data_IF_109195077947
#
_entry.id   IF_109195077947
#
_cell.length_a   1.000
_cell.length_b   1.000
_cell.length_c   1.000
_cell.angle_alpha   90.00
_cell.angle_beta   90.00
_cell.angle_gamma   90.00
#
_symmetry.space_group_name_H-M   'P 1'
#
loop_
_entity.id
_entity.type
_entity.pdbx_description
1 polymer ?
#
# COMPACT_ATOMS: atom_id res chain seq x y z
N UNK A 1 9.23 -13.05 -12.92
CA UNK A 1 9.49 -11.87 -11.93
C UNK A 1 8.32 -11.46 -11.14
N UNK A 2 7.73 -11.99 -10.16
CA UNK A 2 6.89 -11.79 -9.40
C UNK A 2 6.55 -10.12 -9.06
N UNK A 3 5.60 -9.77 -8.64
CA UNK A 3 4.97 -8.37 -8.59
C UNK A 3 4.55 -8.37 -6.91
N UNK A 4 5.12 -7.79 -6.15
CA UNK A 4 4.95 -7.46 -4.64
C UNK A 4 4.32 -6.74 -4.75
N UNK A 5 4.14 -5.59 -5.73
CA UNK A 5 3.54 -4.12 -5.35
C UNK A 5 2.31 -4.35 -5.33
N UNK A 6 1.87 -3.33 -4.21
CA UNK A 6 0.16 -3.75 -3.86
C UNK A 6 0.23 -2.64 -2.30
N UNK A 7 -0.97 -2.52 -1.85
CA UNK A 7 -1.25 -2.47 -0.17
C UNK A 7 -1.89 -3.80 0.38
N UNK A 8 -1.42 -3.99 1.54
CA UNK A 8 -1.26 -5.33 1.74
C UNK A 8 -1.87 -5.32 3.36
N UNK A 9 -2.71 -6.15 3.85
CA UNK A 9 -3.97 -6.30 4.90
C UNK A 9 -3.06 -7.41 5.67
N UNK A 10 -2.75 -7.76 7.00
CA UNK A 10 -2.85 -8.70 7.60
C UNK A 10 -3.99 -9.75 7.96
N UNK A 11 -3.73 -10.90 7.48
CA UNK A 11 -4.90 -11.86 7.68
C UNK A 11 -4.49 -12.82 9.06
N UNK A 12 -3.40 -12.93 9.23
CA UNK A 12 -2.82 -13.79 10.79
C UNK A 12 -1.06 -13.35 11.16
N UNK A 13 -1.25 -13.45 11.86
CA UNK A 13 -0.02 -13.34 12.53
C UNK A 13 0.67 -14.60 13.78
N UNK A 14 1.84 -15.17 13.49
CA UNK A 14 2.17 -15.94 14.41
C UNK A 14 2.87 -16.12 15.44
N UNK A 15 2.93 -16.18 16.91
CA UNK A 15 4.69 -16.33 17.29
C UNK A 15 5.55 -14.86 17.50
N UNK A 16 4.49 -13.80 17.26
CA UNK A 16 5.07 -12.00 17.18
C UNK A 16 5.54 -11.81 18.70
N UNK A 17 4.90 -12.49 20.11
CA UNK A 17 5.39 -12.42 21.43
C UNK A 17 6.76 -13.16 21.59
N UNK A 18 6.60 -14.22 21.11
CA UNK A 18 7.86 -14.90 21.43
C UNK A 18 9.12 -14.37 20.90
N UNK A 19 8.81 -14.19 19.75
CA UNK A 19 10.08 -13.60 18.45
C UNK A 19 10.85 -12.33 19.29
N UNK A 20 9.53 -10.92 19.69
CA UNK A 20 9.97 -10.03 20.75
C UNK A 20 10.86 -10.25 21.75
N UNK A 21 9.95 -11.37 22.59
CA UNK A 21 10.93 -11.94 23.78
C UNK A 21 12.59 -12.44 23.69
N UNK A 22 12.38 -13.42 22.31
CA UNK A 22 13.74 -13.73 21.70
C UNK A 22 14.76 -12.80 21.86
N UNK A 23 14.34 -11.49 20.92
CA UNK A 23 15.05 -9.94 20.98
C UNK A 23 15.25 -9.38 22.24
N UNK A 24 14.54 -10.28 23.64
CA UNK A 24 15.06 -9.06 24.75
C UNK A 24 14.19 -8.00 25.05
N UNK A 25 12.83 -8.42 24.22
CA UNK A 25 12.22 -7.32 24.71
C UNK A 25 11.23 -7.45 25.68
N UNK A 26 11.57 -6.79 26.81
CA UNK A 26 10.76 -6.60 28.11
C UNK A 26 9.08 -6.74 27.96
N UNK A 27 8.32 -7.76 29.39
CA UNK A 27 6.87 -7.85 28.69
C UNK A 27 5.95 -7.23 29.00
N UNK A 28 5.99 -6.12 29.38
CA UNK A 28 4.76 -4.78 29.49
C UNK A 28 5.07 -4.32 27.57
N UNK A 29 6.67 -3.65 27.37
CA UNK A 29 6.39 -3.22 25.96
C UNK A 29 6.30 -4.40 24.56
N UNK A 30 6.61 -5.82 25.26
CA UNK A 30 5.81 -6.50 23.79
C UNK A 30 4.09 -6.19 24.15
N UNK A 31 3.29 -7.21 24.70
CA UNK A 31 1.83 -6.97 24.69
C UNK A 31 1.53 -5.40 24.24
N UNK A 32 2.16 -4.54 24.29
CA UNK A 32 1.72 -3.16 24.00
C UNK A 32 2.37 -3.11 22.11
N UNK A 33 3.32 -3.97 22.07
CA UNK A 33 3.53 -3.95 20.14
C UNK A 33 2.80 -4.96 19.89
N UNK A 34 2.39 -6.43 20.41
CA UNK A 34 1.52 -6.83 19.86
C UNK A 34 0.32 -6.64 19.51
N UNK A 35 -0.24 -5.32 20.51
CA UNK A 35 -1.46 -4.16 20.41
C UNK A 35 -1.53 -3.59 19.01
N UNK A 36 -0.21 -3.03 19.13
CA UNK A 36 -0.20 -1.58 18.19
C UNK A 36 -0.03 -2.52 16.85
N UNK A 37 0.90 -3.78 16.90
CA UNK A 37 0.87 -4.27 15.21
C UNK A 37 0.09 -5.50 15.05
N UNK A 38 -1.22 -5.33 15.80
CA UNK A 38 -2.84 -6.35 15.16
C UNK A 38 -2.86 -6.09 13.89
N UNK A 39 -3.03 -4.95 13.51
CA UNK A 39 -3.33 -4.52 12.20
C UNK A 39 -2.43 -4.08 11.10
N UNK A 40 -1.07 -4.02 11.10
CA UNK A 40 -0.28 -3.54 10.31
C UNK A 40 -0.65 -3.37 8.84
N UNK A 41 -0.90 -1.61 8.13
CA UNK A 41 -1.04 -1.72 7.19
C UNK A 41 0.25 -1.43 5.86
N UNK A 42 0.48 -2.64 4.97
CA UNK A 42 2.30 -2.53 4.37
C UNK A 42 1.83 -1.90 2.83
N UNK A 43 2.33 -1.43 2.42
CA UNK A 43 2.63 -0.81 1.09
C UNK A 43 3.88 -1.08 0.26
N UNK A 44 3.88 -1.61 -0.45
CA UNK A 44 5.00 -2.20 -1.01
C UNK A 44 4.79 -1.85 -3.19
N UNK A 45 6.31 -0.99 -3.17
CA UNK A 45 6.52 -0.58 -4.66
C UNK A 45 7.83 -1.28 -5.03
N UNK A 46 7.69 -1.57 -6.26
CA UNK A 46 8.57 -2.41 -6.89
C UNK A 46 8.93 -1.96 -8.11
N UNK A 47 10.07 -1.66 -8.36
CA UNK A 47 11.09 -1.70 -9.57
C UNK A 47 12.11 -2.14 -9.89
N UNK A 48 11.25 -3.42 -11.04
CA UNK A 48 12.75 -4.05 -11.23
C UNK A 48 12.77 -5.07 -9.76
N UNK A 49 14.14 -4.87 -9.33
CA UNK A 49 14.74 -5.09 -8.07
C UNK A 49 15.08 -4.14 -7.00
N UNK A 50 14.63 -2.95 -7.36
CA UNK A 50 14.11 -1.65 -6.54
C UNK A 50 12.97 -2.19 -5.36
N UNK A 51 13.18 -1.94 -4.42
CA UNK A 51 12.02 -2.05 -3.27
C UNK A 51 11.52 -0.88 -2.68
N UNK A 52 10.22 -0.52 -2.26
CA UNK A 52 10.00 0.41 -1.43
C UNK A 52 8.96 -0.06 -0.26
N UNK A 53 9.07 -0.50 0.99
CA UNK A 53 8.13 -1.03 2.02
C UNK A 53 7.75 0.13 3.10
N UNK A 54 6.59 0.61 3.30
CA UNK A 54 6.20 1.13 4.07
C UNK A 54 5.32 0.47 4.98
N UNK A 55 5.53 0.11 6.41
CA UNK A 55 4.90 -0.55 7.39
C UNK A 55 4.12 0.32 8.18
N UNK A 56 3.19 0.32 8.31
CA UNK A 56 2.27 1.49 9.30
C UNK A 56 1.45 0.06 10.05
N UNK A 57 1.93 1.08 11.75
CA UNK A 57 1.02 0.25 12.64
C UNK A 57 0.60 1.21 13.55
N UNK A 58 -0.45 1.12 14.45
CA UNK A 58 -0.78 2.38 15.19
C UNK A 58 -0.22 2.81 15.91
N UNK A 59 1.23 2.74 16.15
CA UNK A 59 1.84 3.44 16.69
C UNK A 59 3.34 3.37 16.02
N UNK A 60 3.60 2.89 15.20
CA UNK A 60 4.91 3.38 14.74
C UNK A 60 4.46 3.31 12.75
N UNK A 61 5.64 4.15 12.22
CA UNK A 61 5.53 3.83 10.63
C UNK A 61 7.21 3.75 10.62
N UNK A 62 7.05 2.70 9.77
CA UNK A 62 8.48 2.48 8.83
C UNK A 62 8.95 2.35 7.49
N UNK A 63 9.71 2.88 7.22
CA UNK A 63 9.71 2.75 5.50
C UNK A 63 11.41 2.93 5.24
N UNK A 64 11.58 1.48 4.16
CA UNK A 64 12.87 1.08 3.60
C UNK A 64 12.64 1.22 2.07
N UNK A 65 13.60 1.62 2.07
CA UNK A 65 14.09 1.27 0.58
C UNK A 65 15.53 0.73 0.30
N UNK A 66 15.41 -0.16 -0.87
CA UNK A 66 16.75 -1.42 -1.16
C UNK A 66 16.41 -2.07 -2.59
N UNK A 67 17.42 -2.23 -2.70
CA UNK A 67 17.78 -2.91 -4.07
C UNK A 67 18.28 -4.65 -3.88
N UNK A 68 17.60 -5.35 -4.64
CA UNK A 68 18.12 -7.00 -4.44
C UNK A 68 18.92 -6.93 -4.47
N UNK A 69 20.44 -7.59 -3.75
CA UNK A 69 22.19 -7.42 -4.12
C UNK A 69 22.63 -6.54 -3.01
N UNK A 70 22.22 -5.81 -2.84
CA UNK A 70 22.61 -4.48 -2.09
C UNK A 70 22.97 -4.20 -0.90
N UNK A 71 23.43 -3.93 -0.07
CA UNK A 71 23.62 -3.83 1.30
C UNK A 71 22.81 -2.61 1.34
N UNK A 72 21.69 -2.39 2.78
CA UNK A 72 21.07 -1.51 2.62
C UNK A 72 21.26 -1.08 4.63
N UNK A 73 20.98 0.32 5.17
CA UNK A 73 20.28 0.32 6.59
C UNK A 73 18.96 0.02 6.92
N UNK A 74 18.70 -0.42 7.89
CA UNK A 74 17.27 -0.30 8.09
C UNK A 74 17.86 -0.68 10.07
N UNK A 75 16.48 -1.26 10.92
CA UNK A 75 16.19 -1.28 11.76
C UNK A 75 15.66 -2.92 12.70
N UNK A 76 15.96 -3.09 13.03
CA UNK A 76 15.79 -4.89 13.64
C UNK A 76 13.90 -4.57 14.07
N UNK A 77 13.02 -5.44 14.03
CA UNK A 77 11.74 -5.62 14.83
C UNK A 77 11.48 -4.75 16.02
N UNK A 78 12.66 -4.78 16.69
CA UNK A 78 12.94 -3.93 17.93
C UNK A 78 13.52 -3.17 18.44
N UNK A 79 14.02 -2.67 17.44
CA UNK A 79 14.54 -1.08 16.76
C UNK A 79 15.82 -0.70 16.72
N UNK A 80 16.69 -1.84 16.55
CA UNK A 80 18.02 -2.01 16.72
C UNK A 80 18.49 -1.17 15.06
N UNK A 81 19.68 -0.38 14.92
CA UNK A 81 20.31 -0.12 13.91
C UNK A 81 21.13 -1.50 13.20
N UNK A 82 20.68 -1.88 12.36
CA UNK A 82 21.25 -2.87 11.45
C UNK A 82 21.53 -2.15 9.92
N UNK A 83 22.51 -3.21 9.31
CA UNK A 83 22.63 -3.44 7.74
C UNK A 83 22.03 -4.46 7.64
N UNK A 84 21.36 -4.65 6.07
CA UNK A 84 20.54 -5.21 5.78
C UNK A 84 21.14 -5.64 4.02
N UNK A 85 20.75 -7.19 4.19
CA UNK A 85 21.44 -7.64 2.86
C UNK A 85 20.32 -8.76 2.19
N UNK A 86 19.29 -8.12 1.34
CA UNK A 86 18.42 -9.02 0.77
C UNK A 86 18.41 -9.84 -0.73
N UNK A 87 17.93 -11.45 -0.96
CA UNK A 87 18.61 -11.58 -1.80
C UNK A 87 17.23 -12.36 -2.60
N UNK A 88 17.14 -13.04 -3.61
CA UNK A 88 16.70 -14.16 -4.09
C UNK A 88 16.65 -15.37 -3.64
N UNK A 89 16.06 -16.01 -2.65
CA UNK A 89 15.86 -17.50 -2.74
C UNK A 89 15.40 -18.45 -3.52
N UNK A 90 14.15 -17.91 -4.56
CA UNK A 90 13.74 -18.42 -5.26
C UNK A 90 13.06 -17.28 -6.04
N UNK A 91 12.34 -17.95 -7.39
CA UNK A 91 11.40 -16.58 -8.18
C UNK A 91 10.61 -16.15 -7.18
N UNK A 92 9.80 -16.55 -6.66
CA UNK A 92 9.04 -15.68 -5.48
C UNK A 92 8.88 -15.45 -4.06
N UNK A 93 10.31 -15.46 -3.68
CA UNK A 93 10.42 -15.48 -2.38
C UNK A 93 11.65 -14.84 -2.46
N UNK A 94 12.22 -13.50 -1.63
CA UNK A 94 13.46 -12.91 -1.29
C UNK A 94 13.96 -13.39 0.32
N UNK A 95 14.75 -13.62 0.59
CA UNK A 95 15.24 -13.30 1.98
C UNK A 95 15.76 -12.37 2.80
N UNK A 96 16.39 -11.59 3.90
CA UNK A 96 17.18 -10.73 4.29
C UNK A 96 17.76 -11.14 5.70
N UNK A 97 19.08 -11.04 5.62
CA UNK A 97 19.98 -11.31 6.41
C UNK A 97 20.25 -10.11 7.12
N UNK A 98 20.08 -9.69 8.36
CA UNK A 98 20.52 -8.33 9.20
C UNK A 98 21.60 -8.85 9.79
N UNK A 99 22.38 -7.30 10.04
CA UNK A 99 23.86 -7.79 11.00
C UNK A 99 23.58 -6.13 11.81
N UNK A 100 23.97 -6.01 13.13
CA UNK A 100 23.60 -5.01 14.22
C UNK A 100 24.99 -4.28 13.77
N UNK A 101 24.69 -2.80 13.16
CA UNK A 101 25.58 -1.94 13.43
C UNK A 101 26.13 -1.90 15.05
N UNK A 102 25.81 -2.47 15.89
CA UNK A 102 26.56 -2.05 16.89
C UNK A 102 26.25 -3.14 18.17
N UNK A 103 26.89 -3.49 19.29
CA UNK A 103 26.27 -4.71 20.17
C UNK A 103 25.96 -5.76 19.56
N UNK A 104 25.61 -6.74 20.60
CA UNK A 104 25.47 -8.25 19.99
C UNK A 104 23.88 -8.58 20.56
N UNK A 105 23.43 -9.88 19.97
CA UNK A 105 22.60 -10.14 19.68
C UNK A 105 21.90 -11.43 19.49
N UNK A 106 20.43 -11.44 19.03
CA UNK A 106 19.74 -12.90 18.21
C UNK A 106 20.52 -13.00 16.75
N UNK A 107 21.00 -13.69 15.29
CA UNK A 107 20.93 -13.30 14.58
C UNK A 107 19.35 -13.29 13.72
N UNK A 108 19.19 -11.76 13.62
CA UNK A 108 17.81 -11.86 12.96
C UNK A 108 17.87 -11.75 11.44
N UNK A 109 16.77 -11.69 11.00
CA UNK A 109 16.36 -11.89 9.13
C UNK A 109 14.90 -11.94 8.90
N UNK A 110 14.45 -11.77 7.98
CA UNK A 110 13.04 -11.83 7.61
C UNK A 110 13.28 -11.96 6.16
N UNK A 111 12.37 -12.98 5.65
CA UNK A 111 11.33 -12.94 4.15
C UNK A 111 10.27 -12.39 4.10
N UNK A 112 10.33 -12.55 2.83
CA UNK A 112 8.89 -12.42 2.00
C UNK A 112 8.94 -13.47 0.53
N UNK A 113 7.45 -13.92 0.63
CA UNK A 113 7.33 -15.04 -0.11
C UNK A 113 6.12 -14.14 -0.82
N UNK A 114 5.71 -14.14 -2.33
CA UNK A 114 4.31 -14.18 -2.87
C UNK A 114 4.11 -15.66 -3.47
N UNK A 115 2.43 -15.77 -2.40
CA UNK A 115 1.97 -17.46 -2.92
C UNK A 115 1.25 -17.86 -4.32
N UNK A 116 0.66 -18.46 -4.98
CA UNK A 116 0.35 -18.68 -6.12
C UNK A 116 -1.01 -18.41 -5.98
N UNK A 117 -1.65 -18.28 -4.55
CA UNK A 117 -3.04 -17.75 -4.46
C UNK A 117 -2.97 -16.27 -4.05
N UNK A 118 -2.05 -15.33 -4.63
CA UNK A 118 -1.80 -14.12 -4.08
C UNK A 118 -1.79 -13.73 -2.45
N UNK A 119 -0.86 -14.35 -2.08
CA UNK A 119 -1.04 -13.99 -0.72
C UNK A 119 0.41 -13.50 -0.03
N UNK A 120 0.72 -12.68 0.57
CA UNK A 120 2.11 -12.58 0.93
C UNK A 120 2.86 -13.06 2.63
N UNK A 121 3.73 -13.70 2.03
CA UNK A 121 4.01 -14.38 3.60
C UNK A 121 5.22 -13.52 4.02
N UNK A 122 5.49 -12.82 5.29
CA UNK A 122 6.12 -12.35 5.87
C UNK A 122 7.03 -13.43 7.05
N UNK A 123 7.87 -14.02 6.83
CA UNK A 123 8.87 -14.65 7.97
C UNK A 123 9.73 -13.98 8.64
N UNK A 124 9.99 -13.49 10.14
CA UNK A 124 10.85 -12.74 10.68
C UNK A 124 11.27 -13.98 12.03
N UNK A 125 12.80 -13.63 11.87
CA UNK A 125 13.50 -14.78 12.81
C UNK A 125 14.82 -13.88 13.70
N UNK A 126 14.63 -15.08 14.91
CA UNK A 126 15.37 -14.51 16.29
C UNK A 126 16.04 -15.89 16.65
N UNK A 127 17.32 -15.83 16.21
CA UNK A 127 18.02 -17.31 16.15
C UNK A 127 16.87 -18.36 15.64
N UNK A 128 16.65 -19.48 16.54
CA UNK A 128 15.30 -20.36 16.08
C UNK A 128 14.23 -19.94 16.38
N UNK A 129 13.76 -18.91 16.64
CA UNK A 129 12.68 -18.30 16.89
C UNK A 129 12.13 -18.19 15.59
N UNK A 130 10.46 -18.49 15.00
CA UNK A 130 10.29 -17.74 13.73
C UNK A 130 9.02 -17.10 13.76
N UNK A 131 8.76 -16.54 13.56
CA UNK A 131 7.36 -15.37 13.56
C UNK A 131 6.68 -15.63 12.09
N UNK A 132 5.21 -15.82 11.86
CA UNK A 132 4.95 -16.04 10.36
C UNK A 132 4.05 -15.10 10.64
N UNK A 133 3.83 -14.03 9.45
CA UNK A 133 2.92 -12.96 9.05
C UNK A 133 2.38 -13.16 7.74
N UNK A 134 0.77 -13.55 7.43
CA UNK A 134 -0.13 -13.73 6.29
C UNK A 134 -0.66 -12.44 6.25
N UNK A 135 -0.41 -11.73 5.08
CA UNK A 135 -0.70 -10.77 4.13
C UNK A 135 -1.59 -10.80 2.98
N UNK A 136 -2.92 -10.37 2.56
CA UNK A 136 -3.42 -10.33 1.21
C UNK A 136 -3.55 -8.67 0.70
N UNK A 137 -3.55 -8.77 -0.28
CA UNK A 137 -4.06 -7.57 -0.90
C UNK A 137 -5.11 -7.03 -0.41
N UNK A 138 -5.09 -5.48 0.15
CA UNK A 138 -6.01 -4.86 0.46
C UNK A 138 -6.75 -4.32 -0.98
N UNK A 139 -7.44 -4.66 -1.46
CA UNK A 139 -8.46 -3.82 -2.62
C UNK A 139 -8.61 -2.76 -2.11
N UNK A 140 -8.33 -2.20 -3.16
CA UNK A 140 -8.40 -0.16 -2.56
C UNK A 140 -9.61 -0.81 -4.62
N UNK A 141 -10.79 -1.71 -4.42
CA UNK A 141 -11.42 -1.04 -5.10
C UNK A 141 -11.69 -0.19 -4.38
N UNK A 142 -12.04 0.92 -4.75
CA UNK A 142 -12.89 2.09 -4.56
C UNK A 142 -13.87 1.94 -4.83
N UNK A 143 -15.31 1.49 -3.38
CA UNK A 143 -16.20 1.71 -3.67
C UNK A 143 -16.26 3.35 -3.98
N UNK A 144 -15.81 3.55 -5.82
CA UNK A 144 -16.73 4.54 -6.25
C UNK A 144 -18.24 4.68 -5.39
N UNK A 145 -18.95 5.56 -4.91
CA UNK A 145 -20.79 5.40 -5.02
C UNK A 145 -20.14 5.67 -6.55
N UNK A 146 -20.91 4.58 -7.31
CA UNK A 146 -21.38 5.09 -8.40
C UNK A 146 -21.99 6.40 -9.16
N UNK A 147 -21.02 7.03 -9.75
CA UNK A 147 -20.99 9.15 -9.72
C UNK A 147 -22.58 8.35 -10.48
N UNK A 148 -23.79 8.82 -9.41
CA UNK A 148 -24.74 9.14 -10.34
C UNK A 148 -24.84 10.04 -11.12
N UNK A 149 -24.96 9.89 -12.85
CA UNK A 149 -24.68 11.19 -13.02
C UNK A 149 -25.06 12.32 -12.73
N UNK A 150 -24.39 13.17 -12.68
CA UNK A 150 -24.41 14.90 -11.89
C UNK A 150 -25.88 15.03 -12.18
N UNK A 151 -27.37 15.80 -11.94
CA UNK A 151 -28.33 15.72 -12.70
C UNK A 151 -27.61 17.20 -13.45
N UNK A 152 -28.18 17.27 -14.96
CA UNK A 152 -27.47 18.15 -15.93
C UNK A 152 -28.14 19.24 -14.98
N UNK A 153 -27.11 20.76 -15.31
CA UNK A 153 -27.72 21.95 -14.85
C UNK A 153 -28.65 22.22 -15.16
N UNK A 154 -30.14 23.19 -14.49
CA UNK A 154 -31.14 23.39 -14.79
C UNK A 154 -30.95 23.94 -16.21
N UNK A 155 -31.73 23.58 -17.28
CA UNK A 155 -31.57 24.50 -18.34
C UNK A 155 -32.62 26.13 -18.16
N UNK A 156 -31.27 27.03 -18.21
CA UNK A 156 -32.08 28.38 -18.55
C UNK A 156 -33.50 28.73 -19.39
N UNK A 157 -34.61 28.68 -18.40
CA UNK A 157 -35.74 28.69 -18.82
C UNK A 157 -35.57 30.47 -18.95
N UNK A 158 -35.30 30.26 -20.48
CA UNK A 158 -35.60 31.93 -21.32
C UNK A 158 -37.13 31.91 -21.70
N UNK A 159 -37.86 33.11 -20.27
CA UNK A 159 -39.21 33.11 -20.44
C UNK A 159 -38.89 33.99 -21.25
N UNK A 160 -39.35 33.50 -22.74
CA UNK A 160 -39.45 34.35 -23.65
C UNK A 160 -41.03 34.87 -23.46
N UNK A 161 -41.13 36.44 -22.93
CA UNK A 161 -41.75 37.37 -23.25
C UNK A 161 -42.31 37.60 -24.04
N UNK A 162 -44.10 37.71 -24.16
CA UNK A 162 -44.91 37.84 -25.51
C UNK A 162 -44.02 38.62 -26.31
N UNK A 163 -43.39 38.62 -27.51
CA UNK A 163 -42.94 39.50 -28.75
C UNK A 163 -44.27 40.14 -29.00
N UNK A 164 -44.31 41.42 -28.58
CA UNK A 164 -45.63 42.16 -29.35
C UNK A 164 -45.57 42.07 -30.81
N UNK A 165 -46.38 41.54 -31.82
CA UNK A 165 -46.25 41.74 -33.32
C UNK A 165 -46.45 42.82 -33.66
N UNK A 166 -45.31 43.15 -34.53
CA UNK A 166 -45.17 44.24 -35.26
C UNK A 166 -46.14 44.01 -36.74
N UNK A 167 -47.06 45.45 -37.19
CA UNK A 167 -48.15 45.35 -38.31
C UNK A 167 -47.50 45.06 -39.52
N UNK A 168 -48.27 44.77 -40.38
CA UNK A 168 -47.78 44.34 -41.56
C UNK A 168 -47.57 45.40 -42.45
N UNK A 169 -46.16 45.06 -43.27
CA UNK A 169 -45.99 45.76 -44.51
C UNK A 169 -46.10 45.14 -46.32
N UNK A 170 -47.58 46.00 -47.06
CA UNK A 170 -47.56 45.58 -47.73
C UNK A 170 -46.72 45.16 -48.99
N UNK A 171 -47.13 44.33 -49.41
CA UNK A 171 -47.02 43.49 -50.79
C UNK A 171 -46.65 44.83 -52.39
N UNK A 172 -45.37 44.72 -52.93
CA UNK A 172 -45.16 45.54 -54.31
C UNK A 172 -43.93 44.90 -54.83
N UNK A 173 -44.52 43.76 -55.44
CA UNK A 173 -43.70 43.39 -56.54
C UNK A 173 -43.42 44.48 -57.85
N UNK A 174 -42.29 44.93 -58.78
CA UNK A 174 -42.42 43.83 -60.03
C UNK A 174 -40.67 43.88 -60.45
N UNK A 175 -40.95 43.20 -61.42
CA UNK A 175 -40.84 41.76 -62.21
C UNK A 175 -39.11 41.39 -62.85
N UNK A 176 -39.06 40.49 -63.87
CA UNK A 176 -38.29 39.25 -63.93
C UNK A 176 -37.30 39.69 -65.14
N UNK A 177 -36.20 38.27 -64.17
CA UNK A 177 -34.77 38.34 -65.07
C UNK A 177 -34.63 38.91 -66.67
N UNK A 178 -32.97 39.06 -66.91
CA UNK A 178 -32.40 38.80 -68.35
C UNK A 178 -31.40 38.18 -68.61
#
# INVERSE_FOLDING_TARGET
MPNFSGNWKMKSSENFEELLKALGVNMMLRKIAVAAASKPAVEIKQDGESFYIKTSTTVRTTEISFRIGEEFEEQTVDGRPCKSLAKWESENKMVCEQRLLKGEGPRTGWSRELTNDGELILTMTADDVVCTRVYIRSDTTNHHPTTAPFPPPPTPHFSHGPVSPCPPVAASCPPPSL
#
